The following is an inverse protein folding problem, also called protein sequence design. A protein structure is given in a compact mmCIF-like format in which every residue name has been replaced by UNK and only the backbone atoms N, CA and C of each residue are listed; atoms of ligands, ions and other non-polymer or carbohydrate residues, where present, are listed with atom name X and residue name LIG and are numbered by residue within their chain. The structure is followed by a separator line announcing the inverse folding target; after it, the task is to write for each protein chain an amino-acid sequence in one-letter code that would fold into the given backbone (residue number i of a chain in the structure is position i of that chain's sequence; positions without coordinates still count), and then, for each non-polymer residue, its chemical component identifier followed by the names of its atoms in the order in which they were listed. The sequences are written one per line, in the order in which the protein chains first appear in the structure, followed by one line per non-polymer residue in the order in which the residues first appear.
data_IF_615910330849
#
_entry.id   IF_615910330849
#
_cell.length_a   1.000
_cell.length_b   1.000
_cell.length_c   1.000
_cell.angle_alpha   90.00
_cell.angle_beta   90.00
_cell.angle_gamma   90.00
#
_symmetry.space_group_name_H-M   'P 1'
#
loop_
_entity.id
_entity.type
_entity.pdbx_description
1 polymer ?
#
# COMPACT_ATOMS: atom_id res chain seq x y z
N UNK A 1 -56.24 -61.56 -2.09
CA UNK A 1 -54.63 -60.66 -2.50
C UNK A 1 -54.11 -60.66 -3.53
N UNK A 2 -54.60 -59.14 -4.21
CA UNK A 2 -53.97 -59.17 -5.80
C UNK A 2 -52.73 -58.45 -5.36
N UNK A 3 -52.03 -59.19 -5.67
CA UNK A 3 -50.44 -58.41 -5.72
C UNK A 3 -50.06 -58.09 -6.70
N UNK A 4 -50.24 -56.83 -7.49
CA UNK A 4 -49.81 -56.51 -8.39
C UNK A 4 -47.99 -55.76 -8.47
N UNK A 5 -47.41 -56.83 -9.40
CA UNK A 5 -45.79 -56.34 -9.39
C UNK A 5 -45.90 -55.66 -10.58
N UNK A 6 -45.34 -54.70 -10.93
CA UNK A 6 -45.04 -53.80 -12.15
C UNK A 6 -43.86 -53.79 -12.14
N UNK A 7 -43.66 -54.59 -13.39
CA UNK A 7 -42.16 -54.69 -13.44
C UNK A 7 -41.63 -54.12 -15.07
N UNK A 8 -41.51 -53.12 -15.33
CA UNK A 8 -41.01 -52.22 -16.33
C UNK A 8 -39.79 -52.17 -16.58
N UNK A 9 -39.29 -52.99 -17.85
CA UNK A 9 -37.87 -52.88 -18.25
C UNK A 9 -38.12 -51.72 -18.85
N UNK A 10 -37.76 -49.88 -18.64
CA UNK A 10 -36.64 -49.06 -18.95
C UNK A 10 -35.08 -49.09 -18.76
N UNK A 11 -34.40 -48.96 -19.50
CA UNK A 11 -33.33 -49.11 -18.95
C UNK A 11 -32.92 -47.86 -17.60
N UNK A 12 -33.29 -46.93 -17.50
CA UNK A 12 -33.85 -46.35 -16.17
C UNK A 12 -34.91 -46.18 -15.55
N UNK A 13 -35.90 -47.02 -15.17
CA UNK A 13 -37.35 -46.94 -14.56
C UNK A 13 -37.22 -46.85 -13.11
N UNK A 14 -37.40 -46.23 -12.25
CA UNK A 14 -37.71 -46.65 -11.02
C UNK A 14 -39.15 -47.43 -10.40
N UNK A 15 -39.05 -47.98 -9.10
CA UNK A 15 -40.45 -49.34 -8.90
C UNK A 15 -41.78 -48.17 -8.38
N UNK A 16 -42.77 -48.26 -9.15
CA UNK A 16 -44.42 -47.99 -9.20
C UNK A 16 -44.38 -48.20 -7.68
N UNK A 17 -45.03 -47.07 -6.81
CA UNK A 17 -45.38 -47.02 -5.31
C UNK A 17 -47.31 -46.96 -5.36
N UNK A 18 -47.54 -47.95 -4.65
CA UNK A 18 -49.01 -48.08 -4.01
C UNK A 18 -49.54 -46.97 -3.45
N UNK A 19 -50.33 -46.25 -4.32
CA UNK A 19 -50.95 -44.49 -3.69
C UNK A 19 -51.90 -45.39 -2.36
N UNK A 20 -51.44 -44.92 -1.27
CA UNK A 20 -52.19 -45.86 -0.18
C UNK A 20 -53.65 -45.86 0.18
N UNK A 21 -54.62 -44.29 -0.29
CA UNK A 21 -55.41 -44.26 -0.14
C UNK A 21 -57.31 -44.64 -1.29
N UNK A 22 -56.04 -45.02 -2.11
CA UNK A 22 -56.74 -45.99 -3.60
C UNK A 22 -56.83 -46.75 -3.89
N UNK A 23 -57.46 -48.71 -3.43
CA UNK A 23 -57.22 -49.10 -3.71
C UNK A 23 -57.09 -49.21 -5.77
N UNK A 24 -55.98 -50.04 -5.92
CA UNK A 24 -56.12 -50.49 -7.25
C UNK A 24 -55.03 -48.98 -8.02
N UNK A 25 -55.13 -48.10 -7.58
CA UNK A 25 -53.72 -47.07 -8.45
C UNK A 25 -52.87 -46.67 -7.64
N UNK A 26 -51.56 -46.83 -9.06
CA UNK A 26 -50.53 -46.64 -9.05
C UNK A 26 -49.72 -45.49 -9.45
N UNK A 27 -48.62 -45.08 -9.15
CA UNK A 27 -47.99 -43.87 -9.24
C UNK A 27 -46.30 -43.92 -9.24
N UNK A 28 -46.09 -43.75 -10.64
CA UNK A 28 -44.54 -43.48 -10.73
C UNK A 28 -43.88 -42.40 -11.49
N UNK A 29 -42.73 -42.22 -11.13
CA UNK A 29 -42.06 -41.10 -11.92
C UNK A 29 -41.11 -41.51 -12.38
N UNK A 30 -40.92 -41.00 -14.31
CA UNK A 30 -39.96 -41.35 -15.21
C UNK A 30 -39.02 -39.99 -15.41
N UNK A 31 -37.86 -40.33 -15.02
CA UNK A 31 -36.47 -39.34 -14.83
C UNK A 31 -36.03 -39.18 -16.70
N UNK A 32 -36.13 -38.11 -17.03
CA UNK A 32 -36.18 -38.10 -18.70
C UNK A 32 -34.36 -37.56 -19.01
N UNK A 33 -33.56 -37.11 -17.77
CA UNK A 33 -32.55 -36.16 -17.85
C UNK A 33 -31.25 -36.46 -18.76
N UNK A 34 -31.20 -38.27 -19.27
CA UNK A 34 -30.29 -38.87 -20.13
C UNK A 34 -30.92 -39.02 -21.21
N UNK A 35 -32.34 -38.92 -21.65
CA UNK A 35 -32.72 -39.36 -22.95
C UNK A 35 -32.22 -38.54 -24.43
N UNK A 36 -31.85 -38.67 -25.67
CA UNK A 36 -31.87 -38.10 -26.49
C UNK A 36 -33.42 -37.65 -26.94
N UNK A 37 -33.07 -36.17 -27.48
CA UNK A 37 -33.91 -35.61 -28.19
C UNK A 37 -34.78 -36.88 -29.31
N UNK A 38 -35.90 -36.93 -28.96
CA UNK A 38 -36.71 -38.27 -30.10
C UNK A 38 -38.08 -38.32 -29.14
N UNK A 39 -39.16 -39.36 -30.23
CA UNK A 39 -40.18 -39.72 -29.57
C UNK A 39 -39.72 -40.84 -29.09
N UNK A 40 -40.41 -41.52 -27.82
CA UNK A 40 -40.11 -42.44 -27.16
C UNK A 40 -41.65 -43.00 -26.60
N UNK A 41 -41.91 -44.63 -26.97
CA UNK A 41 -43.06 -45.22 -26.79
C UNK A 41 -42.62 -45.60 -25.48
N UNK A 42 -43.38 -45.49 -24.13
CA UNK A 42 -43.66 -45.82 -22.62
C UNK A 42 -44.35 -46.91 -22.52
N UNK A 43 -44.09 -47.95 -22.64
CA UNK A 43 -44.63 -49.21 -22.06
C UNK A 43 -45.37 -49.33 -21.10
N UNK A 44 -46.69 -49.86 -20.43
CA UNK A 44 -46.88 -49.92 -19.01
C UNK A 44 -47.68 -51.51 -19.18
N UNK A 45 -46.86 -52.31 -18.39
CA UNK A 45 -47.17 -53.38 -17.83
C UNK A 45 -47.77 -54.01 -16.69
N UNK A 46 -49.03 -54.10 -16.95
CA UNK A 46 -49.85 -54.81 -15.43
C UNK A 46 -50.09 -56.30 -15.10
N UNK A 47 -49.15 -56.72 -14.72
CA UNK A 47 -49.19 -58.44 -14.64
C UNK A 47 -49.66 -58.81 -12.94
N UNK A 48 -50.46 -59.65 -12.50
CA UNK A 48 -51.07 -59.90 -11.67
C UNK A 48 -51.49 -61.45 -11.86
N UNK A 49 -51.38 -62.21 -10.19
CA UNK A 49 -51.55 -63.43 -10.79
C UNK A 49 -53.01 -63.64 -10.44
N UNK A 50 -53.49 -64.86 -11.32
CA UNK A 50 -54.51 -65.46 -12.04
C UNK A 50 -55.26 -64.37 -12.95
N UNK A 51 -54.90 -63.25 -13.46
CA UNK A 51 -55.30 -62.10 -14.24
C UNK A 51 -54.71 -62.11 -15.33
N UNK A 52 -55.61 -61.97 -16.58
CA UNK A 52 -54.49 -61.60 -17.82
C UNK A 52 -53.94 -60.58 -17.33
N UNK A 53 -52.56 -60.28 -18.92
CA UNK A 53 -51.67 -59.05 -18.64
C UNK A 53 -52.52 -58.07 -19.30
N UNK A 54 -52.26 -57.28 -19.35
CA UNK A 54 -52.86 -55.66 -20.31
C UNK A 54 -51.67 -54.90 -19.83
N UNK A 55 -51.53 -54.61 -21.02
CA UNK A 55 -50.53 -53.56 -21.70
C UNK A 55 -51.49 -52.10 -22.40
N UNK A 56 -50.48 -51.07 -21.58
CA UNK A 56 -50.93 -49.98 -22.50
C UNK A 56 -49.53 -49.11 -22.76
N UNK A 57 -49.90 -48.38 -24.08
CA UNK A 57 -48.37 -47.59 -24.08
C UNK A 57 -48.62 -45.91 -24.22
N UNK A 58 -48.09 -44.90 -23.91
CA UNK A 58 -48.24 -43.70 -23.91
C UNK A 58 -46.85 -43.23 -24.90
N UNK A 59 -47.41 -42.58 -25.76
CA UNK A 59 -45.79 -41.43 -26.31
C UNK A 59 -45.39 -40.35 -25.69
N UNK A 60 -44.68 -40.21 -25.48
CA UNK A 60 -43.55 -39.10 -24.87
C UNK A 60 -42.63 -38.23 -26.06
N UNK A 61 -42.57 -36.92 -26.29
CA UNK A 61 -41.80 -36.37 -26.95
C UNK A 61 -40.54 -35.72 -26.12
N UNK A 62 -39.29 -36.63 -25.92
CA UNK A 62 -38.10 -35.48 -25.53
C UNK A 62 -37.89 -34.78 -26.28
N UNK A 63 -37.98 -33.06 -26.39
CA UNK A 63 -37.13 -31.92 -27.24
C UNK A 63 -35.99 -32.06 -26.86
N UNK A 64 -35.71 -31.49 -28.23
CA UNK A 64 -34.20 -30.95 -27.90
C UNK A 64 -34.26 -29.34 -27.92
N UNK A 65 -33.19 -29.18 -26.67
CA UNK A 65 -32.77 -28.59 -25.97
C UNK A 65 -31.55 -27.52 -26.67
N UNK A 66 -31.79 -26.44 -26.91
CA UNK A 66 -30.04 -25.55 -26.91
C UNK A 66 -29.96 -25.02 -25.99
N UNK A 67 -28.24 -24.96 -26.53
CA UNK A 67 -27.08 -24.62 -25.58
C UNK A 67 -27.47 -22.89 -25.04
N UNK A 68 -27.73 -22.64 -23.72
CA UNK A 68 -27.26 -21.38 -23.58
C UNK A 68 -25.92 -20.97 -23.40
N UNK A 69 -25.87 -20.04 -23.44
CA UNK A 69 -24.35 -19.42 -22.57
C UNK A 69 -24.40 -17.84 -22.11
N UNK A 70 -23.91 -17.61 -21.01
CA UNK A 70 -23.99 -16.41 -20.23
C UNK A 70 -22.93 -15.84 -20.24
N UNK A 71 -21.90 -14.96 -20.12
CA UNK A 71 -21.36 -14.01 -21.00
C UNK A 71 -21.11 -12.34 -19.97
N UNK A 72 -20.39 -12.56 -19.15
CA UNK A 72 -19.78 -11.09 -18.50
C UNK A 72 -19.56 -10.26 -19.83
N UNK A 73 -20.10 -8.99 -19.56
CA UNK A 73 -19.92 -7.93 -20.57
C UNK A 73 -18.96 -6.73 -19.85
N UNK A 74 -19.46 -6.87 -18.64
CA UNK A 74 -18.68 -5.80 -17.50
C UNK A 74 -17.08 -6.03 -16.98
N UNK A 75 -16.53 -4.72 -17.36
CA UNK A 75 -14.92 -4.77 -16.86
C UNK A 75 -14.50 -4.60 -15.70
N UNK A 76 -15.33 -5.92 -14.71
CA UNK A 76 -15.20 -5.62 -12.91
C UNK A 76 -13.39 -5.65 -12.92
N UNK A 77 -13.30 -4.67 -11.93
CA UNK A 77 -11.99 -4.30 -11.55
C UNK A 77 -11.70 -5.66 -10.54
N UNK A 78 -10.20 -5.84 -10.09
CA UNK A 78 -9.07 -7.24 -9.51
C UNK A 78 -9.84 -6.17 -8.32
N UNK A 79 -10.18 -4.96 -7.71
CA UNK A 79 -10.39 -4.70 -6.54
C UNK A 79 -11.60 -3.45 -6.11
N UNK A 80 -12.27 -3.35 -5.25
CA UNK A 80 -13.41 -2.04 -5.09
C UNK A 80 -12.81 -1.59 -3.68
N UNK A 81 -13.78 -0.50 -3.53
CA UNK A 81 -13.48 -0.38 -1.76
C UNK A 81 -15.14 -0.24 -1.14
N UNK A 82 -15.11 -0.45 -0.08
CA UNK A 82 -16.22 -0.35 0.66
C UNK A 82 -17.63 1.12 -0.17
N UNK A 83 -18.66 0.41 -0.12
CA UNK A 83 -19.80 1.63 -0.37
C UNK A 83 -19.65 1.93 -2.13
N UNK A 84 -18.48 1.38 -2.72
CA UNK A 84 -18.49 1.58 -4.43
C UNK A 84 -19.54 0.56 -5.11
N UNK A 85 -20.14 1.73 -6.02
CA UNK A 85 -21.14 0.67 -7.12
C UNK A 85 -20.57 0.02 -8.03
N UNK A 86 -21.16 -0.66 -8.34
CA UNK A 86 -20.42 -1.65 -9.24
C UNK A 86 -21.57 -2.07 -10.17
N UNK A 87 -21.64 -1.86 -11.79
CA UNK A 87 -22.25 -2.79 -12.49
C UNK A 87 -22.29 -3.56 -12.67
N UNK A 88 -22.71 -4.90 -12.60
CA UNK A 88 -22.51 -5.93 -13.36
C UNK A 88 -23.49 -6.32 -14.93
N UNK A 89 -23.06 -6.59 -15.75
CA UNK A 89 -23.81 -6.51 -17.32
C UNK A 89 -23.35 -7.64 -17.71
N UNK A 90 -24.09 -8.57 -17.87
CA UNK A 90 -24.12 -9.40 -19.00
C UNK A 90 -24.87 -10.18 -20.11
N UNK A 91 -24.62 -10.63 -21.16
CA UNK A 91 -26.25 -10.92 -22.21
C UNK A 91 -25.93 -12.79 -21.96
N UNK A 92 -27.41 -12.75 -21.54
CA UNK A 92 -27.52 -14.71 -22.61
C UNK A 92 -27.87 -14.66 -24.05
N UNK A 93 -27.30 -15.91 -24.45
CA UNK A 93 -27.05 -16.92 -25.70
C UNK A 93 -27.79 -17.56 -25.99
N UNK A 94 -28.25 -18.40 -27.00
CA UNK A 94 -28.62 -19.52 -27.56
C UNK A 94 -27.74 -19.40 -28.31
N UNK A 95 -26.52 -19.99 -28.42
CA UNK A 95 -25.49 -20.04 -29.72
C UNK A 95 -25.33 -18.96 -30.34
N UNK A 96 -25.74 -18.37 -31.38
CA UNK A 96 -25.85 -16.55 -32.06
C UNK A 96 -26.72 -15.86 -31.88
N UNK A 97 -27.81 -16.46 -30.91
CA UNK A 97 -29.30 -15.90 -30.65
C UNK A 97 -29.46 -14.95 -29.31
N UNK A 98 -29.37 -13.64 -29.26
CA UNK A 98 -29.59 -13.76 -27.91
C UNK A 98 -31.15 -14.27 -27.50
N UNK A 99 -31.23 -14.65 -26.04
CA UNK A 99 -31.99 -14.34 -25.32
C UNK A 99 -32.77 -14.02 -24.11
N UNK A 100 -34.32 -12.88 -25.19
CA UNK A 100 -34.89 -11.87 -24.50
C UNK A 100 -36.17 -12.76 -23.47
N UNK A 101 -36.38 -11.83 -22.47
CA UNK A 101 -37.06 -11.83 -21.37
C UNK A 101 -37.31 -13.00 -20.82
N UNK A 102 -36.04 -13.17 -20.30
CA UNK A 102 -35.45 -14.74 -19.44
C UNK A 102 -34.73 -14.13 -17.82
N UNK A 103 -35.61 -15.27 -17.06
CA UNK A 103 -35.00 -14.98 -16.03
C UNK A 103 -34.25 -15.52 -15.46
N UNK A 104 -33.31 -14.39 -15.24
CA UNK A 104 -31.90 -14.92 -14.49
C UNK A 104 -31.53 -14.64 -13.10
N UNK A 105 -30.70 -15.04 -12.37
CA UNK A 105 -29.91 -14.78 -10.73
C UNK A 105 -28.91 -14.18 -11.02
N UNK A 106 -28.75 -12.85 -10.34
CA UNK A 106 -27.28 -13.12 -10.14
C UNK A 106 -27.08 -13.00 -8.62
N UNK A 107 -25.76 -14.02 -8.20
CA UNK A 107 -25.89 -14.79 -7.14
C UNK A 107 -24.22 -14.08 -6.39
N UNK A 108 -24.28 -12.95 -5.85
CA UNK A 108 -23.04 -12.35 -4.86
C UNK A 108 -23.24 -12.71 -3.66
N UNK A 109 -21.85 -13.74 -3.43
CA UNK A 109 -21.08 -14.10 -2.44
C UNK A 109 -20.04 -12.94 -1.64
N UNK A 110 -21.32 -12.45 -0.54
CA UNK A 110 -20.18 -11.43 0.46
C UNK A 110 -19.25 -12.84 1.42
N UNK A 111 -18.06 -12.35 1.13
CA UNK A 111 -16.92 -12.98 2.25
C UNK A 111 -16.59 -11.92 3.11
N UNK A 112 -16.81 -11.95 4.72
CA UNK A 112 -16.19 -11.37 5.36
C UNK A 112 -15.07 -11.61 6.15
N UNK A 113 -14.28 -11.16 6.67
CA UNK A 113 -12.76 -11.41 7.53
C UNK A 113 -13.22 -12.66 8.61
N UNK A 114 -13.81 -13.21 8.80
CA UNK A 114 -14.23 -14.43 9.53
C UNK A 114 -14.26 -15.44 8.69
N UNK A 115 -14.67 -15.16 7.60
CA UNK A 115 -15.08 -16.60 6.45
C UNK A 115 -16.38 -16.54 6.32
N UNK A 116 -17.09 -15.86 7.10
CA UNK A 116 -18.46 -16.04 6.70
C UNK A 116 -18.95 -15.79 5.55
N UNK A 117 -20.04 -16.43 5.32
CA UNK A 117 -20.49 -16.06 3.78
C UNK A 117 -21.91 -15.58 3.72
N UNK A 118 -22.09 -14.92 3.33
CA UNK A 118 -23.75 -14.41 2.86
C UNK A 118 -23.78 -14.54 1.31
N UNK A 119 -25.04 -14.85 0.98
CA UNK A 119 -25.39 -15.25 0.05
C UNK A 119 -26.70 -14.23 -0.98
N UNK A 120 -26.26 -13.16 -1.27
CA UNK A 120 -27.49 -12.29 -2.11
C UNK A 120 -27.88 -13.01 -3.51
N UNK A 121 -29.11 -12.92 -3.83
CA UNK A 121 -29.66 -13.40 -4.94
C UNK A 121 -30.29 -12.49 -5.06
N UNK A 122 -30.15 -11.69 -6.89
CA UNK A 122 -30.71 -10.59 -7.52
C UNK A 122 -31.37 -11.41 -8.52
N UNK A 123 -33.07 -11.77 -8.62
CA UNK A 123 -33.27 -12.02 -9.62
C UNK A 123 -33.60 -10.18 -10.69
N UNK A 124 -33.46 -10.90 -12.00
CA UNK A 124 -33.85 -10.21 -13.15
C UNK A 124 -34.05 -10.83 -14.19
N UNK A 125 -34.45 -9.61 -15.31
CA UNK A 125 -34.96 -10.77 -16.62
C UNK A 125 -34.15 -9.74 -17.63
N UNK A 126 -33.55 -10.91 -18.81
CA UNK A 126 -32.90 -9.91 -19.63
C UNK A 126 -33.84 -8.97 -20.89
N UNK A 127 -33.52 -8.37 -21.40
CA UNK A 127 -33.76 -7.17 -22.41
C UNK A 127 -34.10 -8.03 -23.73
N UNK A 128 -34.72 -7.60 -24.50
CA UNK A 128 -34.48 -7.64 -26.26
C UNK A 128 -33.47 -8.22 -26.70
N UNK A 129 -32.43 -7.84 -26.27
CA UNK A 129 -31.39 -8.14 -27.00
C UNK A 129 -30.61 -8.98 -26.36
N UNK A 130 -31.12 -9.81 -25.19
CA UNK A 130 -30.57 -10.70 -24.32
C UNK A 130 -29.38 -9.96 -22.94
N UNK A 131 -29.65 -8.74 -22.93
CA UNK A 131 -28.52 -8.16 -21.74
C UNK A 131 -29.41 -8.36 -20.42
N UNK A 132 -28.52 -8.37 -19.48
CA UNK A 132 -29.36 -7.92 -18.33
C UNK A 132 -27.86 -7.11 -17.27
N UNK A 133 -28.43 -5.94 -16.30
CA UNK A 133 -27.94 -5.41 -15.50
C UNK A 133 -28.48 -5.02 -14.23
N UNK A 134 -27.65 -5.34 -13.44
CA UNK A 134 -27.36 -4.99 -12.15
C UNK A 134 -26.32 -4.06 -11.51
N UNK A 135 -27.14 -3.48 -10.63
CA UNK A 135 -25.86 -2.46 -9.83
C UNK A 135 -26.40 -2.73 -8.65
N UNK A 136 -25.19 -3.08 -7.74
CA UNK A 136 -24.70 -3.72 -6.34
C UNK A 136 -23.79 -2.69 -5.88
N UNK A 137 -24.33 -2.50 -4.28
CA UNK A 137 -23.88 -1.53 -3.63
C UNK A 137 -22.81 -2.44 -2.62
N UNK A 138 -21.53 -2.32 -2.50
CA UNK A 138 -20.43 -3.08 -1.99
C UNK A 138 -20.83 -3.06 -0.52
N UNK A 139 -21.28 -4.01 0.38
CA UNK A 139 -20.70 -3.95 1.76
C UNK A 139 -19.67 -4.15 2.19
N UNK A 140 -19.60 -3.97 3.61
CA UNK A 140 -18.38 -4.30 4.62
C UNK A 140 -18.13 -5.50 4.48
N UNK A 141 -17.55 -6.36 3.56
CA UNK A 141 -16.46 -6.99 3.43
C UNK A 141 -15.42 -7.14 2.68
N UNK A 142 -14.28 -8.40 2.65
CA UNK A 142 -13.20 -8.75 2.61
C UNK A 142 -13.38 -9.08 1.01
N UNK A 143 -14.05 -9.90 0.75
CA UNK A 143 -14.18 -10.03 -1.08
C UNK A 143 -15.83 -10.52 -1.16
N UNK A 144 -15.71 -10.31 -2.57
CA UNK A 144 -17.17 -10.85 -3.14
C UNK A 144 -16.73 -11.52 -4.27
N UNK A 145 -17.42 -12.76 -4.62
CA UNK A 145 -18.01 -13.77 -5.65
C UNK A 145 -18.99 -13.43 -6.42
N UNK A 146 -18.91 -13.18 -7.87
CA UNK A 146 -20.18 -12.83 -8.59
C UNK A 146 -20.27 -13.69 -9.13
N UNK A 147 -21.57 -14.70 -9.21
CA UNK A 147 -22.32 -15.76 -10.25
C UNK A 147 -23.28 -15.72 -11.07
N UNK A 148 -23.57 -15.32 -12.24
CA UNK A 148 -24.68 -15.54 -13.01
C UNK A 148 -25.62 -16.71 -13.01
N UNK A 149 -26.88 -17.29 -12.44
CA UNK A 149 -27.45 -18.45 -12.57
C UNK A 149 -28.53 -18.16 -14.09
N UNK A 150 -28.63 -19.02 -15.00
CA UNK A 150 -29.76 -19.34 -15.68
C UNK A 150 -30.16 -20.66 -16.02
N UNK A 151 -31.54 -21.08 -15.52
CA UNK A 151 -32.49 -22.25 -14.92
C UNK A 151 -32.27 -22.71 -15.80
N UNK A 152 -32.59 -22.19 -17.19
CA UNK A 152 -33.13 -23.06 -18.39
C UNK A 152 -34.65 -23.16 -18.57
N UNK A 153 -34.77 -23.42 -19.94
CA UNK A 153 -36.70 -22.91 -19.69
C UNK A 153 -36.57 -24.64 -21.28
N UNK A 154 -37.81 -25.10 -21.32
CA UNK A 154 -38.53 -25.57 -22.16
C UNK A 154 -37.58 -26.30 -23.18
N UNK A 155 -36.93 -25.26 -24.13
CA UNK A 155 -36.37 -24.42 -24.87
C UNK A 155 -34.66 -24.66 -25.39
N UNK A 156 -34.72 -24.21 -23.96
CA UNK A 156 -32.61 -23.84 -23.48
C UNK A 156 -32.43 -24.80 -22.64
N UNK A 157 -30.92 -25.15 -22.36
CA UNK A 157 -30.35 -25.42 -20.83
C UNK A 157 -30.21 -24.39 -20.12
N UNK A 158 -29.65 -24.97 -19.02
CA UNK A 158 -29.30 -24.30 -18.07
C UNK A 158 -28.08 -23.61 -18.38
N UNK A 159 -27.36 -22.44 -17.90
CA UNK A 159 -26.20 -21.80 -17.79
C UNK A 159 -25.75 -21.56 -16.83
N UNK A 160 -24.18 -21.03 -16.52
CA UNK A 160 -24.04 -20.02 -15.37
C UNK A 160 -22.44 -19.44 -15.79
N UNK A 161 -21.72 -18.48 -15.45
CA UNK A 161 -21.01 -17.59 -15.29
C UNK A 161 -19.86 -18.65 -14.80
N UNK A 162 -18.53 -18.28 -14.94
CA UNK A 162 -17.82 -18.38 -14.08
C UNK A 162 -17.94 -17.39 -12.83
N UNK A 163 -17.16 -17.85 -11.41
CA UNK A 163 -17.13 -17.17 -10.68
C UNK A 163 -15.81 -16.26 -10.39
N UNK A 164 -16.09 -14.88 -10.57
CA UNK A 164 -15.26 -13.74 -10.66
C UNK A 164 -15.25 -13.73 -9.06
N UNK A 165 -13.73 -13.51 -8.54
CA UNK A 165 -13.25 -13.29 -7.64
C UNK A 165 -12.71 -11.47 -6.98
N UNK A 166 -13.45 -11.03 -6.20
CA UNK A 166 -13.17 -9.12 -6.19
C UNK A 166 -12.45 -8.77 -4.60
N UNK A 167 -11.35 -8.54 -4.83
CA UNK A 167 -10.67 -8.41 -3.73
C UNK A 167 -12.02 -6.87 -3.17
N UNK A 168 -11.74 -6.45 -2.08
CA UNK A 168 -12.76 -5.60 -1.16
C UNK A 168 -11.68 -4.89 -0.39
N UNK A 169 -11.84 -3.47 -0.31
CA UNK A 169 -10.81 -3.03 0.57
C UNK A 169 -11.40 -1.91 1.12
N UNK A 170 -11.07 -1.79 2.92
CA UNK A 170 -11.47 -0.73 3.81
C UNK A 170 -11.12 0.74 3.05
N UNK A 171 -11.76 1.72 2.67
CA UNK A 171 -11.15 3.56 2.62
C UNK A 171 -9.46 3.24 3.36
N UNK A 172 -9.87 2.85 4.49
CA UNK A 172 -8.61 3.31 5.31
C UNK A 172 -7.73 2.06 4.38
N UNK A 173 -7.32 0.86 4.75
CA UNK A 173 -6.58 -0.07 3.69
C UNK A 173 -5.98 0.25 2.16
N UNK A 174 -7.03 1.36 1.53
CA UNK A 174 -6.95 2.06 0.24
C UNK A 174 -5.94 3.20 0.52
N UNK A 175 -6.35 3.91 1.00
CA UNK A 175 -5.61 5.28 1.62
C UNK A 175 -4.01 4.56 2.00
N UNK A 176 -3.83 3.62 3.13
CA UNK A 176 -2.82 3.20 3.52
C UNK A 176 -1.42 2.33 2.16
N UNK A 177 -2.58 1.77 1.29
CA UNK A 177 -1.78 1.02 0.42
C UNK A 177 -1.58 2.26 -0.53
N UNK A 178 -2.00 3.43 -0.93
CA UNK A 178 -1.61 4.53 -1.72
C UNK A 178 -0.58 5.27 -1.08
N UNK A 179 -0.61 5.58 0.29
CA UNK A 179 0.38 5.91 0.96
C UNK A 179 1.78 5.61 1.31
N UNK A 180 1.40 4.17 1.25
CA UNK A 180 3.17 3.21 1.30
C UNK A 180 3.96 3.44 0.00
N UNK A 181 3.01 3.85 -1.10
CA UNK A 181 3.68 4.11 -2.23
C UNK A 181 5.00 5.72 -2.27
N UNK A 182 4.22 6.33 -1.33
CA UNK A 182 4.35 7.63 -1.08
C UNK A 182 5.84 7.64 0.13
N UNK A 183 6.09 6.67 0.36
CA UNK A 183 7.15 6.39 1.47
C UNK A 183 8.66 7.17 1.07
N UNK A 184 8.96 6.12 0.12
CA UNK A 184 9.99 6.63 -0.46
C UNK A 184 10.60 7.79 -1.45
N UNK A 185 9.10 8.77 -1.24
CA UNK A 185 9.37 9.91 -1.98
C UNK A 185 9.60 10.91 -0.52
N UNK A 186 9.04 10.77 0.21
CA UNK A 186 9.06 10.83 1.52
C UNK A 186 10.64 11.18 2.32
N UNK A 187 11.06 9.75 2.83
CA UNK A 187 12.36 9.86 3.01
C UNK A 187 13.27 10.12 2.55
N UNK A 188 13.49 10.30 0.45
CA UNK A 188 14.11 11.38 0.42
C UNK A 188 14.31 12.82 0.49
N UNK A 189 12.94 13.05 0.20
CA UNK A 189 12.62 14.57 0.65
C UNK A 189 13.47 15.11 2.26
N UNK A 190 13.04 14.39 3.15
CA UNK A 190 13.64 14.10 4.35
C UNK A 190 15.20 13.92 4.51
N UNK A 191 16.11 13.39 3.63
CA UNK A 191 17.48 13.01 3.40
C UNK A 191 17.95 14.31 2.91
N UNK A 192 17.40 15.18 1.93
CA UNK A 192 17.71 16.16 1.49
C UNK A 192 17.86 17.38 2.77
N UNK A 193 16.48 17.70 2.90
CA UNK A 193 16.50 18.88 4.53
C UNK A 193 17.57 18.36 5.22
N UNK A 194 17.63 17.22 5.55
CA UNK A 194 18.60 16.92 7.13
C UNK A 194 20.12 17.03 6.63
N UNK A 195 20.30 16.38 5.19
CA UNK A 195 21.62 16.68 4.87
C UNK A 195 22.72 18.47 4.38
N UNK A 196 21.04 18.93 3.65
CA UNK A 196 20.94 20.63 4.05
C UNK A 196 21.43 21.39 5.51
N UNK A 197 20.82 21.33 6.43
CA UNK A 197 20.66 21.50 7.55
C UNK A 197 22.04 21.07 8.33
N UNK A 198 22.55 20.10 8.00
CA UNK A 198 24.11 19.61 8.52
C UNK A 198 24.88 20.51 7.96
N UNK A 199 24.57 20.20 6.42
CA UNK A 199 26.09 20.86 6.01
C UNK A 199 25.87 22.67 6.12
N UNK A 200 24.67 23.60 6.36
CA UNK A 200 24.73 24.91 6.94
C UNK A 200 24.78 25.40 8.24
N UNK A 201 25.07 24.13 9.29
CA UNK A 201 25.05 23.95 10.53
C UNK A 201 26.70 24.05 10.72
N UNK A 202 27.44 22.72 10.15
CA UNK A 202 28.94 22.84 10.07
C UNK A 202 29.79 24.07 9.47
N UNK A 203 28.69 24.50 8.08
CA UNK A 203 29.56 26.18 7.89
C UNK A 203 28.82 26.99 8.78
N UNK A 204 28.15 26.95 9.62
CA UNK A 204 28.29 28.26 10.50
C UNK A 204 29.07 28.09 11.43
N UNK A 205 29.16 26.85 12.01
CA UNK A 205 30.71 26.37 12.90
C UNK A 205 31.96 26.82 12.86
N UNK A 206 32.20 26.73 11.32
CA UNK A 206 33.44 27.22 10.68
C UNK A 206 33.73 28.53 10.59
N UNK A 207 32.46 29.35 10.77
CA UNK A 207 32.44 30.97 10.34
C UNK A 207 32.61 31.36 11.41
N UNK A 208 32.21 30.07 12.95
CA UNK A 208 32.39 30.70 14.37
C UNK A 208 34.07 30.73 14.70
N UNK A 209 33.92 29.52 14.28
CA UNK A 209 35.80 29.46 14.70
C UNK A 209 36.70 30.79 14.02
N UNK A 210 36.50 31.32 12.67
CA UNK A 210 37.55 31.80 11.98
C UNK A 210 36.89 33.88 12.77
N UNK A 211 35.60 33.96 13.11
CA UNK A 211 35.48 34.68 13.66
C UNK A 211 35.78 35.05 15.25
N UNK A 212 35.93 33.91 15.79
CA UNK A 212 36.27 33.92 17.17
C UNK A 212 37.98 33.99 17.20
N UNK A 213 38.77 33.28 16.33
CA UNK A 213 40.24 33.77 16.19
C UNK A 213 40.72 34.87 15.74
N UNK A 214 40.00 35.42 15.17
CA UNK A 214 39.96 37.41 14.53
C UNK A 214 39.82 38.05 15.83
N UNK A 215 38.63 37.66 16.33
CA UNK A 215 38.19 38.22 17.65
C UNK A 215 39.21 38.33 18.96
N UNK A 216 39.09 36.88 19.15
CA UNK A 216 40.57 36.47 20.20
C UNK A 216 42.26 37.89 19.88
N UNK A 217 42.25 37.86 18.32
CA UNK A 217 43.47 38.79 17.94
C UNK A 217 43.41 40.35 18.65
N UNK A 218 41.98 40.56 17.76
CA UNK A 218 41.89 42.04 18.32
C UNK A 218 41.72 42.26 19.66
N UNK A 219 40.98 41.30 20.97
CA UNK A 219 40.82 41.29 22.26
C UNK A 219 42.15 41.00 22.67
N UNK A 220 43.18 40.65 21.75
CA UNK A 220 44.96 41.19 22.76
C UNK A 220 45.18 42.94 22.12
N UNK A 221 44.82 43.05 21.15
CA UNK A 221 45.21 44.44 20.70
C UNK A 221 44.59 45.68 21.70
N UNK A 222 43.02 45.35 22.11
CA UNK A 222 42.56 46.41 23.11
C UNK A 222 42.89 45.92 24.35
N UNK A 223 43.97 45.14 24.92
CA UNK A 223 44.19 44.66 26.77
C UNK A 223 45.72 45.47 26.27
N UNK A 224 46.33 46.00 25.16
CA UNK A 224 47.81 46.74 25.21
C UNK A 224 47.21 47.93 26.55
N UNK A 225 47.70 47.65 27.60
CA UNK A 225 47.71 48.76 28.38
C UNK A 225 48.56 49.85 28.14
N UNK A 226 50.23 49.71 28.06
CA UNK A 226 51.00 50.62 27.57
C UNK A 226 51.68 50.36 26.27
N UNK A 227 52.51 51.36 25.59
CA UNK A 227 52.93 51.57 24.31
C UNK A 227 54.26 51.98 24.62
N UNK A 228 55.45 51.90 24.76
CA UNK A 228 56.67 52.46 24.94
C UNK A 228 57.79 52.01 23.89
N UNK A 229 58.07 53.11 22.94
CA UNK A 229 59.38 53.43 22.52
C UNK A 229 60.60 53.99 22.90
N UNK A 230 61.41 53.00 23.19
CA UNK A 230 62.76 53.35 23.31
C UNK A 230 63.98 53.00 22.07
N UNK A 231 64.35 54.52 22.37
CA UNK A 231 65.73 54.24 21.86
C UNK A 231 66.89 53.48 22.13
N UNK A 232 66.97 52.25 21.07
CA UNK A 232 67.91 50.84 21.75
C UNK A 232 69.51 51.87 21.75
N UNK A 233 70.22 52.37 21.82
CA UNK A 233 71.80 52.84 22.29
C UNK A 233 71.65 53.99 23.77
N UNK A 234 70.63 54.50 23.92
CA UNK A 234 70.28 55.70 25.12
C UNK A 234 69.14 54.86 26.04
N UNK A 235 68.73 53.71 25.74
CA UNK A 235 67.89 53.94 26.46
C UNK A 235 66.62 54.40 26.61
N UNK A 236 66.70 55.78 25.86
CA UNK A 236 65.77 56.56 26.46
C UNK A 236 64.34 56.39 25.84
N UNK A 237 63.52 56.59 26.67
CA UNK A 237 61.72 56.32 26.11
C UNK A 237 61.43 57.62 25.18
N UNK A 238 61.23 57.24 24.23
CA UNK A 238 60.88 58.21 22.75
C UNK A 238 59.53 58.98 23.33
N UNK A 239 58.82 57.99 23.13
CA UNK A 239 57.58 57.60 23.20
C UNK A 239 57.04 56.73 23.87
N UNK A 240 55.84 57.05 25.13
CA UNK A 240 55.36 56.94 25.92
C UNK A 240 53.99 57.00 25.75
N UNK A 241 52.97 55.80 25.56
CA UNK A 241 51.72 56.48 25.55
C UNK A 241 51.01 55.04 26.53
N UNK A 242 50.07 55.75 27.33
CA UNK A 242 49.35 55.03 28.13
C UNK A 242 47.66 55.15 27.86
N UNK A 243 47.29 53.88 27.95
CA UNK A 243 45.57 54.03 27.29
C UNK A 243 44.73 53.12 28.88
N UNK A 244 45.52 53.39 29.99
CA UNK A 244 44.68 52.96 31.35
C UNK A 244 45.23 54.32 31.94
N UNK A 245 44.54 54.42 33.09
CA UNK A 245 43.99 55.81 34.03
C UNK A 245 45.23 55.52 34.96
N UNK A 246 46.49 54.68 35.02
CA UNK A 246 46.95 54.51 36.30
C UNK A 246 48.68 55.12 35.48
N UNK A 247 49.11 55.67 35.99
CA UNK A 247 50.37 56.63 35.35
C UNK A 247 51.18 55.98 35.82
N UNK A 248 52.28 55.61 34.40
CA UNK A 248 53.37 54.99 34.22
C UNK A 248 54.68 55.67 34.08
N UNK A 249 55.04 55.78 34.73
CA UNK A 249 56.73 56.47 34.24
C UNK A 249 57.40 55.57 33.20
N UNK A 250 57.69 55.26 31.72
CA UNK A 250 58.29 55.27 30.67
C UNK A 250 59.77 55.57 31.13
N UNK A 251 60.17 56.54 31.18
CA UNK A 251 61.67 56.82 32.12
C UNK A 251 61.99 55.84 32.59
N UNK A 252 61.71 55.12 33.84
CA UNK A 252 62.04 54.95 34.72
C UNK A 252 62.18 53.34 34.90
N UNK A 253 61.62 53.17 33.58
CA UNK A 253 61.28 50.92 33.23
C UNK A 253 62.30 51.56 32.27
N UNK A 254 62.32 52.52 31.20
CA UNK A 254 63.49 52.48 30.09
C UNK A 254 64.61 52.32 30.67
N UNK A 255 64.82 53.22 31.63
CA UNK A 255 66.26 53.33 32.53
C UNK A 255 66.82 51.65 33.33
N UNK A 256 65.52 50.56 33.86
CA UNK A 256 65.99 49.93 34.63
C UNK A 256 65.73 48.83 33.62
N UNK A 257 65.15 48.54 32.43
CA UNK A 257 66.04 47.75 31.15
C UNK A 257 66.91 47.58 30.67
N UNK A 258 67.10 49.10 30.78
CA UNK A 258 68.86 49.61 30.06
C UNK A 258 69.75 49.10 31.02
N UNK A 259 69.80 49.25 32.09
CA UNK A 259 70.80 48.43 33.43
C UNK A 259 70.48 46.82 33.36
N UNK A 260 69.25 46.70 33.39
CA UNK A 260 69.74 44.94 33.12
C UNK A 260 70.29 44.84 31.80
N UNK A 261 69.93 45.14 30.58
CA UNK A 261 70.09 44.96 29.31
C UNK A 261 72.25 45.09 29.42
N UNK A 262 72.17 46.04 30.03
CA UNK A 262 74.09 46.49 30.65
C UNK A 262 74.40 45.17 31.52
N UNK A 263 74.11 45.07 32.38
CA UNK A 263 74.29 44.29 33.21
C UNK A 263 74.22 42.93 33.08
N UNK A 264 73.78 42.05 31.77
CA UNK A 264 73.54 41.03 31.02
C UNK A 264 74.81 40.83 30.37
N UNK A 265 75.31 42.07 29.68
CA UNK A 265 76.31 41.88 29.16
C UNK A 265 77.83 42.20 29.41
N UNK A 266 77.48 42.91 30.53
CA UNK A 266 78.71 42.74 31.56
C UNK A 266 78.93 41.46 32.47
N UNK A 267 78.31 40.84 32.41
CA UNK A 267 78.57 39.37 32.99
C UNK A 267 79.16 37.97 31.80
N UNK A 268 79.14 38.49 30.71
CA UNK A 268 79.41 38.09 29.07
C UNK A 268 80.81 39.15 29.22
N UNK A 269 82.51 38.57 29.45
CA UNK A 269 83.32 39.82 28.83
C UNK A 269 83.72 39.21 27.57
N UNK A 270 82.99 39.78 26.30
CA UNK A 270 83.52 39.31 24.83
C UNK A 270 82.36 38.59 23.82
N UNK A 271 81.06 39.01 24.93
CA UNK A 271 79.85 39.09 23.98
C UNK A 271 79.53 40.10 23.17
N UNK A 272 80.47 40.52 21.75
CA UNK A 272 80.16 41.33 20.75
C UNK A 272 78.27 41.24 20.40
N UNK A 273 77.84 42.40 20.25
CA UNK A 273 76.29 42.70 19.73
C UNK A 273 76.00 41.86 18.33
N UNK A 274 75.73 40.83 18.19
CA UNK A 274 75.18 40.07 17.25
C UNK A 274 73.84 41.04 16.92
N UNK A 275 73.92 41.64 15.61
CA UNK A 275 72.49 41.93 14.72
C UNK A 275 71.58 40.78 14.91
N UNK A 276 71.29 40.52 16.15
CA UNK A 276 69.95 39.88 15.70
C UNK A 276 68.83 40.11 15.32
N UNK A 277 68.38 40.16 14.00
CA UNK A 277 67.26 40.62 13.04
C UNK A 277 65.57 40.16 13.73
N UNK A 278 65.93 39.25 14.52
CA UNK A 278 64.62 39.12 15.22
C UNK A 278 64.15 39.88 16.95
N UNK A 279 63.24 40.14 16.58
CA UNK A 279 62.80 41.09 18.17
C UNK A 279 62.28 39.92 19.22
N UNK A 280 63.41 40.48 20.47
CA UNK A 280 63.65 39.93 21.72
C UNK A 280 61.89 39.69 22.19
N UNK A 281 61.71 38.24 23.14
CA UNK A 281 60.49 38.07 24.02
C UNK A 281 60.85 38.09 24.93
N UNK A 282 60.73 38.95 25.64
CA UNK A 282 60.71 38.52 27.56
C UNK A 282 59.14 38.15 28.09
N UNK A 283 59.46 37.00 28.32
CA UNK A 283 58.12 35.97 29.40
C UNK A 283 58.44 36.19 30.88
N UNK A 284 57.40 37.52 31.51
CA UNK A 284 57.45 37.53 32.86
C UNK A 284 56.14 37.20 33.43
N UNK A 285 55.72 35.68 33.41
CA UNK A 285 54.48 35.70 34.96
C UNK A 285 53.48 36.50 34.26
N UNK A 286 53.10 38.03 33.86
CA UNK A 286 51.59 38.48 33.34
C UNK A 286 51.82 39.72 32.76
N UNK A 287 53.18 39.67 32.09
CA UNK A 287 53.74 40.48 31.27
C UNK A 287 54.56 39.84 30.27
N UNK A 288 54.47 40.02 28.70
CA UNK A 288 55.01 39.94 27.31
C UNK A 288 55.60 41.20 26.99
N UNK A 289 57.20 41.39 27.30
CA UNK A 289 57.59 42.58 26.90
C UNK A 289 57.97 42.30 24.99
N UNK A 290 58.13 42.58 24.08
CA UNK A 290 58.55 42.51 22.59
C UNK A 290 59.20 44.19 22.40
N UNK A 291 60.67 43.51 22.02
CA UNK A 291 61.60 44.87 22.19
C UNK A 291 62.16 44.45 21.06
#
# INVERSE_FOLDING_TARGET
HVKMKIEGFIPYSDEFIPVVSNFGWYQGTLNLGNLNPGIYEVKIEMNASDYTPVETSINITVLKRENSSLEFLSNLKDFYVWDDLIEIEVILKSGENPLANESIIFQIIEISENGDLLVINIPTITDNNGYSIVQYIIGKVDSIEIKVLFDGTIKNRNSSTNIVNIDVRSTTEQFISGFLLLIPFIAGFLLVITSYIIVKSSRKKKRKQIWHEKTNKFSDILNIEYLIVIHKLSGLALITKEFRQIKFDGTLVSGFLQAITQFKYGLKPGAKLEESTGGFKIDYQDYIIFL
#
